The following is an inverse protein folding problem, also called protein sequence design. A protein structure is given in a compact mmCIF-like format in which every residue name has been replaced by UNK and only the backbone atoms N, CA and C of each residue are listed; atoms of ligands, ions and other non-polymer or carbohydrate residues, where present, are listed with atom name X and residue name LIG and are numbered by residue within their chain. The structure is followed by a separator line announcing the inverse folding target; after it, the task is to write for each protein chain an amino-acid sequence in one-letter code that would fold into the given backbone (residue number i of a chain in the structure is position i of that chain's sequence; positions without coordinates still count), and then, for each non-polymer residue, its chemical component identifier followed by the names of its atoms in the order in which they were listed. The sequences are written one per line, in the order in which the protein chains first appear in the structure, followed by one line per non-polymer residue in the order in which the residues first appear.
data_IF_877120675600
#
_entry.id   IF_877120675600
#
_cell.length_a   1.000
_cell.length_b   1.000
_cell.length_c   1.000
_cell.angle_alpha   90.00
_cell.angle_beta   90.00
_cell.angle_gamma   90.00
#
_symmetry.space_group_name_H-M   'P 1'
#
loop_
_entity.id
_entity.type
_entity.pdbx_description
1 polymer ?
#
# COMPACT_ATOMS: atom_id res chain seq x y z
N UNK A 1 -24.15 6.89 -6.88
CA UNK A 1 -23.51 7.63 -7.20
C UNK A 1 -22.42 8.25 -6.61
N UNK A 2 -21.25 8.36 -6.75
CA UNK A 2 -20.44 8.48 -5.99
C UNK A 2 -20.03 10.24 -6.08
N UNK A 3 -20.29 10.71 -4.84
CA UNK A 3 -19.82 12.22 -5.00
C UNK A 3 -18.93 12.51 -4.56
N UNK A 4 -17.50 13.19 -5.36
CA UNK A 4 -16.29 13.74 -5.03
C UNK A 4 -16.41 14.74 -3.61
N UNK A 5 -17.58 14.76 -2.81
CA UNK A 5 -17.56 15.27 -1.15
C UNK A 5 -17.51 14.60 -0.54
N UNK A 6 -17.13 12.88 -0.64
CA UNK A 6 -17.25 12.34 0.42
C UNK A 6 -16.13 12.78 1.42
N UNK A 7 -15.26 12.55 0.55
CA UNK A 7 -13.55 13.19 1.07
C UNK A 7 -13.52 14.02 2.15
N UNK A 8 -14.68 15.12 1.84
CA UNK A 8 -14.48 16.35 2.16
C UNK A 8 -14.81 16.97 3.32
N UNK A 9 -15.45 16.29 4.16
CA UNK A 9 -16.72 16.09 5.09
C UNK A 9 -16.04 15.31 6.25
N UNK A 10 -14.85 14.74 7.11
CA UNK A 10 -15.23 13.60 7.65
C UNK A 10 -14.25 15.03 9.65
N UNK A 11 -15.80 15.36 10.00
CA UNK A 11 -15.26 15.80 11.20
C UNK A 11 -13.76 14.90 12.31
N UNK A 12 -12.86 15.43 12.40
CA UNK A 12 -12.18 15.74 13.36
C UNK A 12 -12.35 15.80 15.02
N UNK A 13 -12.83 14.63 15.20
CA UNK A 13 -12.74 13.63 16.68
C UNK A 13 -14.04 13.24 17.30
N UNK A 14 -12.76 11.56 17.52
CA UNK A 14 -13.19 10.80 18.65
C UNK A 14 -11.80 9.81 18.75
N UNK A 15 -11.15 9.62 20.00
CA UNK A 15 -10.24 9.21 20.47
C UNK A 15 -11.11 7.10 20.23
N UNK A 16 -9.98 6.75 19.03
CA UNK A 16 -10.70 5.37 19.23
C UNK A 16 -9.57 4.54 19.57
N UNK A 17 -10.09 3.55 20.67
CA UNK A 17 -9.33 2.33 21.34
C UNK A 17 -8.79 1.77 19.57
N UNK A 18 -7.29 1.48 19.73
CA UNK A 18 -7.26 0.60 18.50
C UNK A 18 -7.25 -0.67 18.89
N UNK A 19 -6.81 -1.94 18.07
CA UNK A 19 -6.63 -3.35 18.82
C UNK A 19 -5.28 -3.59 18.54
N UNK A 20 -4.85 -4.19 19.69
CA UNK A 20 -3.64 -4.85 19.48
C UNK A 20 -3.35 -5.81 18.45
N UNK A 21 -1.84 -5.78 17.55
CA UNK A 21 -1.41 -6.30 16.73
C UNK A 21 -0.98 -7.60 16.71
N UNK A 22 -0.62 -7.98 18.05
CA UNK A 22 -0.24 -8.95 18.31
C UNK A 22 -1.90 -10.27 18.71
N UNK A 23 -2.58 -9.77 19.35
CA UNK A 23 -3.60 -10.67 19.82
C UNK A 23 -4.96 -10.07 19.56
N UNK A 24 -5.53 -8.79 18.79
CA UNK A 24 -6.30 -8.56 18.47
C UNK A 24 -7.37 -7.83 19.88
N UNK A 25 -6.86 -7.86 21.14
CA UNK A 25 -7.00 -7.05 22.35
C UNK A 25 -7.12 -5.46 22.33
N UNK A 26 -8.18 -4.93 22.95
CA UNK A 26 -7.85 -3.43 23.07
C UNK A 26 -6.74 -3.07 23.58
N UNK A 27 -6.40 -1.58 22.91
CA UNK A 27 -4.75 -1.50 22.81
C UNK A 27 -5.31 0.22 22.96
N UNK A 28 -4.16 0.67 23.64
CA UNK A 28 -4.30 2.32 23.56
C UNK A 28 -3.11 3.07 22.90
N UNK A 29 -1.90 2.23 23.50
CA UNK A 29 -0.74 2.82 23.64
C UNK A 29 -0.18 1.68 22.82
N UNK A 30 1.28 2.47 21.74
CA UNK A 30 2.06 1.86 21.05
C UNK A 30 3.35 1.28 22.28
N UNK A 31 3.59 0.11 22.08
CA UNK A 31 4.28 -0.39 23.38
C UNK A 31 5.59 -0.86 22.37
N UNK A 32 6.89 -0.62 22.72
CA UNK A 32 8.15 -1.39 22.32
C UNK A 32 8.38 -1.02 20.61
N UNK A 33 7.56 -0.77 20.09
CA UNK A 33 7.72 -0.02 18.12
C UNK A 33 6.35 -0.75 18.05
N UNK A 34 4.86 -1.04 18.12
CA UNK A 34 3.62 -1.29 18.15
C UNK A 34 2.75 -1.28 18.79
N UNK A 35 1.19 -0.78 17.85
CA UNK A 35 0.15 -1.02 19.02
C UNK A 35 -0.08 -2.36 19.60
N UNK A 36 0.10 -2.05 21.08
CA UNK A 36 -0.23 -3.46 21.78
C UNK A 36 -1.03 -3.25 23.02
N UNK A 37 -1.60 -4.48 23.23
CA UNK A 37 -2.08 -4.73 24.45
C UNK A 37 -1.38 -4.56 25.68
N UNK A 38 -1.40 -4.00 26.90
CA UNK A 38 -0.76 -4.64 28.42
C UNK A 38 -0.17 -6.14 28.56
N UNK A 39 -0.91 -6.68 28.23
CA UNK A 39 -0.49 -8.15 28.15
C UNK A 39 0.78 -8.47 26.98
N UNK A 40 0.50 -8.24 26.18
CA UNK A 40 1.60 -8.54 25.16
C UNK A 40 2.29 -7.45 24.85
N UNK A 41 2.68 -6.48 25.86
CA UNK A 41 3.90 -5.74 26.29
C UNK A 41 4.58 -6.41 27.17
N UNK A 42 3.82 -7.07 28.32
CA UNK A 42 4.40 -7.43 29.37
C UNK A 42 5.25 -9.15 29.31
N UNK A 43 4.33 -9.65 28.37
CA UNK A 43 4.88 -10.88 27.72
C UNK A 43 6.64 -10.34 27.14
N UNK A 44 6.54 -9.82 26.30
CA UNK A 44 7.68 -9.09 25.28
C UNK A 44 8.82 -9.00 26.04
N UNK A 45 8.33 -7.89 26.90
CA UNK A 45 9.16 -7.34 28.23
C UNK A 45 10.05 -8.66 28.66
N UNK A 46 9.21 -9.72 29.21
CA UNK A 46 9.78 -10.74 29.43
C UNK A 46 10.33 -12.01 29.28
N UNK A 47 10.38 -11.65 27.98
CA UNK A 47 10.69 -13.15 27.24
C UNK A 47 11.96 -12.54 25.74
N UNK A 48 11.85 -11.06 25.29
CA UNK A 48 12.37 -11.03 24.11
C UNK A 48 14.15 -11.02 24.59
N UNK A 49 14.57 -11.26 25.60
CA UNK A 49 16.04 -11.74 25.85
C UNK A 49 16.50 -12.50 26.44
N UNK A 50 15.35 -13.76 26.04
CA UNK A 50 15.60 -14.86 26.55
C UNK A 50 16.27 -15.75 24.98
N UNK A 51 17.19 -16.22 25.31
CA UNK A 51 17.86 -16.72 23.95
C UNK A 51 16.83 -17.60 22.86
N UNK A 52 16.21 -17.86 21.99
CA UNK A 52 15.61 -18.30 21.04
C UNK A 52 15.42 -20.35 21.23
N UNK A 53 16.64 -20.45 21.90
CA UNK A 53 16.81 -21.89 21.94
C UNK A 53 15.78 -22.43 23.22
N UNK A 54 14.68 -21.74 23.64
CA UNK A 54 14.43 -22.04 25.21
C UNK A 54 12.48 -22.06 25.12
N UNK A 55 12.56 -21.68 23.28
CA UNK A 55 11.13 -21.75 22.94
C UNK A 55 10.71 -22.50 21.79
N UNK A 56 10.35 -23.81 21.99
CA UNK A 56 10.23 -24.38 21.30
C UNK A 56 8.12 -24.52 21.61
N UNK A 57 7.89 -24.69 20.10
CA UNK A 57 6.95 -24.75 19.88
C UNK A 57 5.82 -26.18 19.33
N UNK A 58 4.69 -26.58 20.41
CA UNK A 58 4.56 -28.01 20.60
C UNK A 58 3.85 -28.37 18.77
N UNK A 59 4.08 -27.95 17.79
CA UNK A 59 3.14 -27.97 16.68
C UNK A 59 4.19 -27.29 15.65
N UNK A 60 3.84 -26.55 14.48
CA UNK A 60 4.99 -26.40 13.06
C UNK A 60 5.09 -25.10 13.77
N UNK A 61 5.18 -24.38 14.18
CA UNK A 61 5.69 -22.60 14.35
C UNK A 61 4.50 -21.45 13.53
N UNK A 62 3.61 -21.97 13.50
CA UNK A 62 2.00 -21.30 12.72
C UNK A 62 1.11 -20.93 14.13
N UNK A 63 0.81 -21.17 15.23
CA UNK A 63 -0.13 -21.26 16.21
C UNK A 63 -0.95 -20.28 15.89
N UNK A 64 -2.23 -20.12 15.87
CA UNK A 64 -2.85 -19.20 15.83
C UNK A 64 -2.71 -17.57 17.08
N UNK A 65 -2.51 -16.47 17.25
CA UNK A 65 -2.83 -16.03 18.49
C UNK A 65 -3.66 -14.68 18.55
N UNK A 66 -4.99 -15.05 19.58
CA UNK A 66 -5.59 -14.44 19.58
C UNK A 66 -6.26 -14.39 20.94
N UNK A 67 -7.38 -13.21 21.25
CA UNK A 67 -7.85 -13.07 22.83
C UNK A 67 -8.45 -14.22 23.14
N UNK A 68 -8.44 -14.16 24.22
CA UNK A 68 -9.04 -15.49 24.79
C UNK A 68 -8.58 -16.82 24.69
N UNK A 69 -7.44 -17.61 24.25
CA UNK A 69 -6.61 -18.75 24.72
C UNK A 69 -5.54 -17.80 25.45
N UNK A 70 -6.03 -18.56 26.83
CA UNK A 70 -5.59 -18.76 27.87
C UNK A 70 -3.88 -19.50 28.14
N UNK A 71 -3.97 -19.95 27.04
CA UNK A 71 -2.69 -20.63 26.86
C UNK A 71 -1.59 -20.30 25.49
N UNK A 72 -1.65 -18.99 24.79
CA UNK A 72 -0.93 -19.26 23.35
C UNK A 72 0.30 -19.41 23.72
N UNK A 73 0.33 -20.17 22.54
CA UNK A 73 2.13 -20.94 21.85
C UNK A 73 3.28 -19.21 22.32
N UNK A 74 4.05 -20.14 23.39
CA UNK A 74 5.22 -18.54 23.55
C UNK A 74 6.20 -18.04 22.52
N UNK A 75 6.31 -19.09 21.96
CA UNK A 75 7.24 -19.18 20.73
C UNK A 75 6.55 -18.64 19.35
N UNK A 76 5.12 -18.83 18.93
CA UNK A 76 4.98 -18.07 18.15
C UNK A 76 4.47 -16.60 18.51
N UNK A 77 3.78 -16.42 19.72
CA UNK A 77 3.58 -15.00 19.75
C UNK A 77 5.05 -14.07 20.14
N UNK A 78 5.99 -14.97 20.80
CA UNK A 78 7.38 -14.01 20.94
C UNK A 78 7.94 -13.67 19.27
N UNK A 79 7.66 -14.65 18.79
CA UNK A 79 8.18 -14.55 16.83
C UNK A 79 7.03 -13.68 16.30
N UNK A 80 5.70 -13.35 16.41
CA UNK A 80 4.65 -12.00 16.13
C UNK A 80 4.71 -10.97 17.01
N UNK A 81 5.29 -11.15 17.78
CA UNK A 81 5.81 -9.89 18.73
C UNK A 81 6.61 -8.78 17.50
N UNK A 82 7.84 -9.48 17.26
CA UNK A 82 9.17 -9.07 16.73
C UNK A 82 8.80 -8.62 15.08
N UNK A 83 7.56 -9.65 14.26
CA UNK A 83 7.04 -9.95 13.33
C UNK A 83 6.61 -8.27 12.93
N UNK A 84 5.69 -7.85 13.88
CA UNK A 84 5.15 -6.39 14.12
C UNK A 84 5.81 -5.10 15.01
N UNK A 85 7.32 -5.64 14.58
CA UNK A 85 8.04 -4.69 14.96
C UNK A 85 8.16 -4.49 16.31
N UNK A 86 8.20 -5.07 17.64
CA UNK A 86 8.67 -5.09 19.05
C UNK A 86 10.20 -5.49 19.05
N UNK A 87 10.59 -4.33 19.79
CA UNK A 87 12.30 -4.35 19.51
C UNK A 87 12.59 -3.85 21.22
N UNK A 88 13.78 -5.04 21.27
CA UNK A 88 14.48 -4.64 22.76
C UNK A 88 15.08 -3.19 22.52
N UNK A 89 15.61 -2.87 21.48
CA UNK A 89 16.14 -1.72 22.18
C UNK A 89 15.84 -0.40 22.57
N UNK A 90 14.30 -0.36 22.69
CA UNK A 90 13.85 0.67 23.59
C UNK A 90 13.55 0.29 25.19
N UNK A 91 14.13 -0.80 25.62
CA UNK A 91 14.49 -1.47 26.90
C UNK A 91 15.73 -0.44 27.85
N UNK A 92 16.26 0.34 26.92
CA UNK A 92 17.45 1.28 26.91
C UNK A 92 16.80 2.67 28.21
N UNK A 93 16.14 3.06 26.57
CA UNK A 93 14.86 4.27 27.57
C UNK A 93 14.57 4.24 28.80
N UNK A 94 14.48 3.22 29.55
CA UNK A 94 13.88 3.44 30.90
C UNK A 94 15.44 2.91 31.91
N UNK A 95 16.43 2.46 31.63
CA UNK A 95 17.63 2.88 32.74
C UNK A 95 18.64 3.67 31.91
N UNK A 96 19.36 4.52 32.12
CA UNK A 96 20.04 5.39 32.12
C UNK A 96 20.91 4.80 33.54
N UNK A 97 21.64 4.07 33.99
CA UNK A 97 23.03 4.90 34.97
C UNK A 97 24.01 4.14 34.58
N UNK A 98 25.41 4.39 34.43
CA UNK A 98 26.44 3.84 34.63
C UNK A 98 27.20 2.52 34.02
N UNK A 99 27.91 2.46 33.05
CA UNK A 99 29.64 2.32 33.26
C UNK A 99 30.52 2.01 32.48
N UNK A 100 31.47 2.78 32.10
CA UNK A 100 32.36 2.42 31.46
C UNK A 100 33.39 1.16 31.58
N UNK A 101 33.82 1.12 30.87
CA UNK A 101 35.32 0.16 30.90
C UNK A 101 35.64 -0.65 29.10
N UNK A 102 37.02 -0.06 28.71
CA UNK A 102 37.59 -0.79 28.17
C UNK A 102 38.17 -2.38 27.92
N UNK A 103 38.40 -3.14 26.57
CA UNK A 103 39.59 -3.47 26.50
C UNK A 103 39.57 -4.35 25.05
N UNK A 104 40.13 -4.22 24.12
CA UNK A 104 41.76 -4.75 23.66
C UNK A 104 41.62 -6.14 23.61
N UNK A 105 41.57 -6.82 22.27
CA UNK A 105 42.95 -7.82 22.20
C UNK A 105 42.52 -8.42 20.73
N UNK A 106 44.32 -8.53 20.22
CA UNK A 106 44.57 -9.13 18.99
C UNK A 106 43.73 -9.88 18.02
N UNK A 107 44.01 -9.74 16.66
CA UNK A 107 44.75 -10.09 15.33
C UNK A 107 45.17 -11.86 15.10
N UNK A 108 44.41 -12.81 14.72
CA UNK A 108 44.60 -13.40 13.39
C UNK A 108 43.68 -14.30 12.58
N UNK A 109 43.46 -14.25 11.39
CA UNK A 109 44.35 -14.49 10.09
C UNK A 109 43.82 -13.98 8.94
N UNK A 110 44.69 -14.06 8.22
CA UNK A 110 44.04 -13.20 6.81
C UNK A 110 43.59 -14.09 5.52
N UNK A 111 43.58 -15.12 5.39
CA UNK A 111 43.74 -16.04 4.29
C UNK A 111 41.71 -15.92 3.87
N UNK A 112 41.05 -15.31 4.64
CA UNK A 112 39.48 -15.82 4.68
C UNK A 112 38.85 -14.79 4.23
N UNK A 113 38.86 -13.84 3.95
CA UNK A 113 38.99 -12.18 3.79
C UNK A 113 38.27 -11.56 2.11
N UNK A 114 38.76 -12.38 1.29
CA UNK A 114 38.24 -11.98 -0.09
C UNK A 114 37.13 -12.52 -0.46
N UNK A 115 36.78 -13.83 -0.33
CA UNK A 115 35.51 -14.95 -0.69
C UNK A 115 34.65 -14.34 0.73
N UNK A 116 34.72 -13.81 1.45
CA UNK A 116 33.85 -13.78 2.69
C UNK A 116 33.35 -11.91 2.24
N UNK A 117 33.98 -11.07 2.03
CA UNK A 117 33.82 -10.09 1.61
C UNK A 117 32.79 -9.47 0.35
N UNK A 118 33.18 -10.77 -0.70
CA UNK A 118 32.27 -10.74 -1.71
C UNK A 118 30.64 -11.30 -1.38
N UNK A 119 30.77 -12.37 -0.29
CA UNK A 119 29.74 -12.76 0.37
C UNK A 119 28.84 -11.69 0.88
N UNK A 120 29.90 -11.12 1.83
CA UNK A 120 28.83 -10.02 2.50
C UNK A 120 28.15 -8.86 1.89
N UNK A 121 29.06 -8.34 0.63
CA UNK A 121 28.59 -7.70 -0.39
C UNK A 121 26.77 -7.72 -1.21
N UNK A 122 26.79 -8.97 -0.76
CA UNK A 122 24.95 -9.51 -1.25
C UNK A 122 24.38 -9.41 0.13
N UNK A 123 24.24 -9.41 1.00
CA UNK A 123 23.70 -9.11 2.37
C UNK A 123 22.88 -7.63 2.26
N UNK A 124 21.58 -7.69 2.35
CA UNK A 124 21.02 -6.33 2.52
C UNK A 124 21.40 -5.28 3.30
N UNK A 125 22.42 -4.24 3.29
CA UNK A 125 22.77 -3.36 4.76
C UNK A 125 21.90 -2.64 5.12
N UNK A 126 21.28 -2.95 6.31
CA UNK A 126 20.07 -2.59 7.07
C UNK A 126 20.58 -0.74 7.00
N UNK A 127 21.96 -0.72 6.89
CA UNK A 127 22.54 0.50 7.74
C UNK A 127 22.09 2.08 6.01
N UNK A 128 21.68 1.47 5.10
CA UNK A 128 21.22 1.85 4.35
C UNK A 128 19.77 3.26 4.77
N UNK A 129 19.05 2.89 5.29
CA UNK A 129 18.06 3.18 5.80
C UNK A 129 17.98 3.56 7.47
N UNK A 130 17.25 4.88 7.34
CA UNK A 130 17.73 4.99 8.97
C UNK A 130 15.98 4.36 9.14
N UNK A 131 16.14 4.27 10.76
CA UNK A 131 15.24 4.09 11.74
C UNK A 131 13.65 4.75 11.14
N UNK A 132 13.61 6.31 11.20
CA UNK A 132 13.09 6.87 10.57
C UNK A 132 11.85 6.54 8.94
N UNK A 133 13.33 6.53 8.30
CA UNK A 133 12.62 5.61 6.87
C UNK A 133 11.97 4.47 7.02
N UNK A 134 12.72 3.37 7.63
CA UNK A 134 11.92 2.22 7.98
C UNK A 134 10.42 2.40 8.52
N UNK A 135 10.55 3.01 9.33
CA UNK A 135 8.82 3.47 9.98
C UNK A 135 7.97 4.26 8.71
N UNK A 136 8.42 4.77 8.01
CA UNK A 136 7.91 5.32 6.92
C UNK A 136 7.51 3.85 5.69
N UNK A 137 8.59 3.61 5.28
CA UNK A 137 8.25 2.38 4.94
C UNK A 137 7.13 1.34 5.09
N UNK A 138 7.37 1.28 6.55
CA UNK A 138 5.99 0.57 7.10
C UNK A 138 4.69 1.13 7.37
N UNK A 139 4.57 2.37 7.20
CA UNK A 139 3.84 2.96 7.06
C UNK A 139 2.80 2.68 5.69
N UNK A 140 3.52 2.87 5.05
CA UNK A 140 3.41 2.60 3.39
C UNK A 140 2.78 1.20 3.40
N UNK A 141 3.64 0.33 3.57
CA UNK A 141 3.05 -1.16 3.46
C UNK A 141 1.77 -1.47 4.16
N UNK A 142 1.68 -0.75 5.41
CA UNK A 142 0.50 -1.02 6.04
C UNK A 142 -1.00 0.02 5.82
N UNK A 143 -0.90 0.99 4.49
CA UNK A 143 -1.83 1.91 4.54
C UNK A 143 -3.07 1.79 4.20
N UNK A 144 -3.21 0.63 4.00
CA UNK A 144 -4.37 -0.06 3.59
C UNK A 144 -3.99 -2.17 3.27
N UNK A 145 -5.61 -2.26 3.66
CA UNK A 145 -5.75 -3.86 3.73
C UNK A 145 -5.91 -4.33 2.11
N UNK A 146 -5.13 -4.89 1.84
CA UNK A 146 -4.84 -5.87 0.35
C UNK A 146 -5.94 -6.90 0.31
N UNK A 147 -6.02 -7.41 1.62
CA UNK A 147 -7.16 -8.74 1.54
C UNK A 147 -8.46 -8.74 0.27
N UNK A 148 -9.26 -7.57 0.98
CA UNK A 148 -10.47 -7.27 0.29
C UNK A 148 -9.99 -7.41 -1.53
N UNK A 149 -9.57 -6.13 -2.09
CA UNK A 149 -8.57 -6.23 -3.70
C UNK A 149 -8.05 -7.52 -4.26
N UNK A 150 -7.61 -8.50 -3.67
CA UNK A 150 -6.88 -9.83 -3.37
C UNK A 150 -7.99 -10.64 -4.01
N UNK A 151 -8.99 -10.42 -2.67
CA UNK A 151 -10.17 -11.40 -3.12
C UNK A 151 -11.18 -10.97 -4.04
N UNK A 152 -11.54 -9.98 -4.45
CA UNK A 152 -11.92 -9.49 -5.58
C UNK A 152 -11.39 -9.49 -7.04
N UNK A 153 -10.01 -9.50 -7.11
CA UNK A 153 -9.32 -9.90 -8.19
C UNK A 153 -9.33 -11.26 -8.30
N UNK A 154 -9.53 -12.50 -7.67
CA UNK A 154 -9.65 -13.96 -7.87
C UNK A 154 -11.01 -14.36 -7.75
N UNK A 155 -11.52 -13.88 -7.37
CA UNK A 155 -12.99 -13.89 -7.66
C UNK A 155 -13.52 -13.27 -9.39
N UNK A 156 -12.88 -12.70 -9.93
CA UNK A 156 -12.93 -11.78 -11.50
C UNK A 156 -12.33 -13.46 -12.25
N UNK A 157 -11.04 -13.67 -12.10
CA UNK A 157 -10.18 -14.70 -12.21
C UNK A 157 -11.70 -16.16 -12.40
N UNK A 158 -11.91 -15.95 -11.33
CA UNK A 158 -13.05 -17.77 -11.28
C UNK A 158 -13.93 -17.48 -11.86
N UNK A 159 -14.86 -16.49 -11.67
CA UNK A 159 -15.90 -15.76 -12.53
C UNK A 159 -16.07 -15.97 -13.70
N UNK A 160 -14.83 -15.55 -14.83
CA UNK A 160 -14.55 -15.26 -15.88
C UNK A 160 -14.37 -16.99 -16.29
N UNK A 161 -13.45 -17.82 -15.58
CA UNK A 161 -13.39 -19.45 -15.98
C UNK A 161 -14.48 -20.37 -16.30
N UNK A 162 -15.32 -20.04 -14.73
CA UNK A 162 -16.72 -20.94 -14.76
C UNK A 162 -17.81 -20.27 -15.80
N UNK A 163 -17.94 -19.09 -16.35
CA UNK A 163 -19.02 -19.05 -17.22
C UNK A 163 -19.05 -18.44 -18.74
N UNK A 164 -19.77 -19.10 -19.89
CA UNK A 164 -19.83 -18.11 -21.00
C UNK A 164 -20.09 -16.87 -20.82
N UNK A 165 -19.76 -16.21 -22.21
CA UNK A 165 -20.00 -14.35 -22.00
C UNK A 165 -20.84 -14.08 -21.33
N UNK A 166 -20.19 -13.01 -20.12
CA UNK A 166 -20.89 -11.89 -20.29
C UNK A 166 -22.61 -11.82 -19.73
N UNK A 167 -22.64 -12.45 -18.29
CA UNK A 167 -23.56 -12.43 -17.81
C UNK A 167 -23.21 -11.13 -16.53
N UNK A 168 -24.61 -10.01 -16.54
CA UNK A 168 -24.77 -8.59 -16.09
C UNK A 168 -23.87 -9.33 -14.30
N UNK A 169 -24.21 -10.64 -13.88
CA UNK A 169 -22.90 -11.04 -12.81
C UNK A 169 -21.62 -10.58 -12.61
N UNK A 170 -21.10 -11.00 -13.92
CA UNK A 170 -19.41 -10.18 -13.76
C UNK A 170 -19.33 -9.05 -13.89
N UNK A 171 -20.34 -7.90 -14.70
CA UNK A 171 -20.51 -7.02 -14.79
C UNK A 171 -20.63 -6.24 -13.40
N UNK A 172 -21.82 -6.69 -12.60
CA UNK A 172 -21.42 -6.18 -10.89
C UNK A 172 -20.26 -6.57 -10.15
N UNK A 173 -19.57 -7.82 -10.54
CA UNK A 173 -18.54 -7.75 -9.90
C UNK A 173 -17.23 -7.06 -10.66
N UNK A 174 -17.40 -6.82 -11.75
CA UNK A 174 -16.18 -5.68 -11.60
C UNK A 174 -16.27 -4.08 -11.34
N UNK A 175 -18.02 -3.64 -11.06
CA UNK A 175 -18.53 -2.55 -10.28
C UNK A 175 -17.77 -3.16 -9.26
N UNK A 176 -18.09 -3.69 -8.59
CA UNK A 176 -18.04 -4.04 -6.62
C UNK A 176 -16.07 -3.85 -6.88
N UNK A 177 -15.67 -4.04 -7.89
CA UNK A 177 -14.25 -4.13 -7.59
C UNK A 177 -13.42 -3.03 -7.36
N UNK A 178 -14.02 -1.88 -8.31
CA UNK A 178 -13.60 -0.80 -8.87
C UNK A 178 -13.87 0.25 -7.88
N UNK A 179 -14.86 -0.13 -7.25
CA UNK A 179 -15.59 0.66 -5.88
C UNK A 179 -14.56 0.63 -4.75
N UNK A 180 -14.41 -1.25 -4.51
CA UNK A 180 -13.75 -1.15 -3.64
C UNK A 180 -12.14 -0.73 -3.63
N UNK A 181 -11.34 -0.42 -4.79
CA UNK A 181 -10.24 0.07 -4.69
C UNK A 181 -10.40 1.61 -4.64
N UNK A 182 -11.53 2.67 -5.12
CA UNK A 182 -12.05 3.56 -4.87
C UNK A 182 -11.92 4.02 -3.00
N UNK A 183 -12.42 2.85 -2.58
CA UNK A 183 -12.84 3.39 -1.17
C UNK A 183 -11.60 3.01 -0.50
N UNK A 184 -10.70 2.54 -1.08
CA UNK A 184 -9.41 1.77 0.01
C UNK A 184 -8.57 2.45 -0.27
N UNK A 185 -8.46 3.47 -1.43
CA UNK A 185 -7.57 4.58 -2.20
C UNK A 185 -8.01 5.63 -1.17
N UNK A 186 -9.19 6.24 -0.90
CA UNK A 186 -9.38 7.14 -0.18
C UNK A 186 -8.55 7.16 1.52
N UNK A 187 -8.66 5.69 1.74
CA UNK A 187 -8.05 5.34 3.06
C UNK A 187 -6.55 6.07 2.77
N UNK A 188 -5.66 5.47 1.97
CA UNK A 188 -4.58 5.77 1.62
C UNK A 188 -3.61 6.97 1.58
N UNK A 189 -4.55 7.78 0.85
CA UNK A 189 -4.49 9.75 1.23
C UNK A 189 -4.76 10.05 2.42
N UNK A 190 -5.53 9.51 3.43
CA UNK A 190 -5.83 10.00 4.69
C UNK A 190 -5.19 9.49 5.83
N UNK A 191 -4.76 8.73 5.46
CA UNK A 191 -3.66 7.95 6.91
C UNK A 191 -2.31 8.14 6.64
N UNK A 192 -1.36 8.92 5.37
CA UNK A 192 -0.50 9.61 5.15
C UNK A 192 0.08 10.83 6.22
N UNK A 193 0.75 10.29 6.91
CA UNK A 193 1.22 10.93 7.86
C UNK A 193 1.52 12.63 7.15
N UNK A 194 2.76 12.34 5.96
CA UNK A 194 3.16 13.49 5.51
C UNK A 194 2.40 14.72 4.51
N UNK A 195 0.85 13.72 3.74
CA UNK A 195 0.18 14.60 3.37
C UNK A 195 -0.79 15.40 4.32
N UNK A 196 -1.33 14.74 5.30
CA UNK A 196 -1.52 15.11 6.50
C UNK A 196 -0.96 16.25 7.32
N UNK A 197 0.43 16.57 6.96
CA UNK A 197 1.31 18.22 7.31
C UNK A 197 1.68 18.94 6.47
N UNK A 198 0.86 19.03 5.37
CA UNK A 198 -0.18 19.94 4.42
C UNK A 198 -0.91 20.69 5.12
N UNK A 199 -0.72 22.57 4.66
CA UNK A 199 -1.67 22.86 4.64
C UNK A 199 -2.83 22.83 4.26
N UNK A 200 -4.25 22.89 5.15
CA UNK A 200 -5.21 23.15 4.81
C UNK A 200 -5.69 23.88 3.37
N UNK A 201 -4.96 24.70 2.64
CA UNK A 201 -5.12 25.10 1.48
C UNK A 201 -4.37 23.83 0.62
N UNK A 202 -3.57 23.78 0.96
CA UNK A 202 -2.66 22.92 0.23
C UNK A 202 -3.28 21.58 -0.01
N UNK A 203 -3.72 20.78 1.05
CA UNK A 203 -4.91 19.63 1.03
C UNK A 203 -6.08 20.22 0.20
N UNK A 204 -6.97 20.61 0.40
CA UNK A 204 -8.05 21.24 -0.66
C UNK A 204 -7.85 21.11 -1.91
N UNK A 205 -6.58 21.70 -2.32
CA UNK A 205 -6.78 21.70 -3.96
C UNK A 205 -6.11 20.17 -4.34
N UNK A 206 -5.09 19.53 -3.23
CA UNK A 206 -4.33 18.47 -3.37
C UNK A 206 -5.08 17.29 -3.59
N UNK A 207 -6.11 17.06 -2.89
CA UNK A 207 -6.28 15.56 -2.30
C UNK A 207 -7.84 15.16 -2.99
N UNK A 208 -8.56 16.57 -3.78
CA UNK A 208 -9.87 15.83 -4.57
C UNK A 208 -9.39 14.97 -6.00
N UNK A 209 -8.37 15.72 -6.82
CA UNK A 209 -7.74 15.53 -8.00
C UNK A 209 -6.81 13.90 -7.49
N UNK A 210 -6.03 14.14 -6.41
CA UNK A 210 -5.63 12.88 -5.82
C UNK A 210 -5.87 11.45 -5.52
N UNK A 211 -7.12 11.95 -5.37
CA UNK A 211 -8.23 10.36 -5.31
C UNK A 211 -8.64 9.89 -6.16
N UNK A 212 -8.87 10.77 -7.18
CA UNK A 212 -9.53 9.97 -8.48
C UNK A 212 -8.38 9.05 -9.20
N UNK A 213 -7.15 10.08 -9.37
CA UNK A 213 -6.12 9.39 -9.88
C UNK A 213 -5.29 8.57 -9.02
N UNK A 214 -4.84 8.46 -8.20
CA UNK A 214 -4.64 7.13 -7.04
C UNK A 214 -5.30 6.05 -7.11
N UNK A 215 -7.19 6.16 -7.28
CA UNK A 215 -7.45 5.09 -7.42
C UNK A 215 -7.18 4.50 -9.02
N UNK A 216 -7.20 5.07 -10.25
CA UNK A 216 -7.31 4.52 -11.01
C UNK A 216 -5.32 3.99 -10.80
N UNK A 217 -4.73 4.48 -10.98
CA UNK A 217 -3.28 3.81 -10.27
C UNK A 217 -3.27 2.69 -9.61
N UNK A 218 -3.77 2.46 -8.47
CA UNK A 218 -4.46 1.75 -7.74
C UNK A 218 -4.87 0.39 -8.56
N UNK A 219 -5.53 0.69 -9.25
CA UNK A 219 -6.58 -0.23 -9.78
C UNK A 219 -5.84 -0.66 -11.22
N UNK A 220 -4.83 -0.05 -11.66
CA UNK A 220 -3.60 -0.41 -12.39
C UNK A 220 -3.01 -1.80 -12.40
N UNK A 221 -2.36 -1.58 -10.90
CA UNK A 221 -1.47 -2.16 -9.72
C UNK A 221 -2.48 -3.56 -10.14
N UNK A 222 -3.64 -3.41 -9.38
CA UNK A 222 -4.40 -5.10 -8.98
C UNK A 222 -4.48 -5.70 -10.35
N UNK A 223 -5.16 -5.13 -11.20
CA UNK A 223 -5.52 -5.28 -12.24
C UNK A 223 -3.97 -6.58 -13.11
N UNK A 224 -3.17 -5.65 -13.28
CA UNK A 224 -1.79 -6.79 -13.37
C UNK A 224 -1.17 -7.44 -12.74
N UNK A 225 -1.26 -7.56 -11.53
CA UNK A 225 -1.33 -7.98 -11.01
C UNK A 225 -2.00 -9.49 -10.85
N UNK A 226 -3.41 -9.69 -10.97
CA UNK A 226 -3.95 -10.56 -11.21
C UNK A 226 -4.57 -10.98 -13.31
N UNK A 227 -3.67 -10.24 -13.74
CA UNK A 227 -3.83 -10.18 -15.51
C UNK A 227 -4.86 -10.09 -15.89
N UNK A 228 -5.31 -9.67 -15.36
CA UNK A 228 -7.06 -8.95 -15.33
C UNK A 228 -7.18 -8.59 -16.99
N UNK A 229 -6.53 -7.88 -17.53
CA UNK A 229 -6.38 -7.51 -19.11
C UNK A 229 -6.49 -8.75 -19.90
N UNK A 230 -5.73 -10.05 -19.61
CA UNK A 230 -6.13 -10.94 -20.09
C UNK A 230 -7.24 -12.03 -20.39
N UNK A 231 -8.39 -11.53 -19.33
CA UNK A 231 -9.41 -11.78 -19.57
C UNK A 231 -10.67 -11.08 -20.78
N UNK A 232 -10.86 -11.46 -21.48
CA UNK A 232 -11.65 -10.69 -22.48
C UNK A 232 -13.16 -10.28 -22.16
N UNK A 233 -13.44 -10.76 -21.26
CA UNK A 233 -14.78 -10.00 -20.36
C UNK A 233 -14.31 -8.66 -19.65
N UNK A 234 -13.05 -9.25 -18.83
CA UNK A 234 -12.97 -7.41 -18.24
C UNK A 234 -12.63 -6.35 -19.03
N UNK A 235 -11.52 -6.93 -20.26
CA UNK A 235 -11.29 -5.80 -20.96
C UNK A 235 -12.46 -4.91 -22.01
N UNK A 236 -13.52 -6.35 -22.27
CA UNK A 236 -14.76 -5.73 -22.92
C UNK A 236 -15.63 -4.36 -22.16
N UNK A 237 -15.82 -4.81 -20.87
CA UNK A 237 -16.18 -3.93 -19.77
C UNK A 237 -15.50 -2.75 -20.06
N UNK A 238 -14.01 -2.72 -19.37
CA UNK A 238 -13.41 -1.68 -19.56
C UNK A 238 -13.64 -0.66 -20.82
N UNK A 239 -13.39 -1.14 -21.73
CA UNK A 239 -13.34 -0.44 -23.01
C UNK A 239 -14.93 0.08 -23.06
N UNK A 240 -16.39 -0.17 -22.38
CA UNK A 240 -17.39 0.88 -22.26
C UNK A 240 -16.75 1.32 -21.23
N UNK A 241 -16.17 1.89 -20.39
CA UNK A 241 -15.61 2.95 -19.45
C UNK A 241 -15.36 3.79 -20.31
N UNK A 242 -13.94 3.31 -21.11
CA UNK A 242 -12.68 4.36 -21.10
C UNK A 242 -12.79 4.35 -22.34
N UNK A 243 -12.55 4.87 -23.45
CA UNK A 243 -11.91 5.22 -24.60
C UNK A 243 -10.89 3.89 -25.29
N UNK A 244 -10.56 3.92 -26.30
CA UNK A 244 -9.53 2.71 -26.99
C UNK A 244 -8.67 3.03 -26.38
N UNK A 245 -8.12 4.55 -26.70
CA UNK A 245 -6.54 4.99 -26.32
C UNK A 245 -6.33 4.98 -24.95
N UNK A 246 -7.44 5.18 -23.96
CA UNK A 246 -6.86 5.47 -22.43
C UNK A 246 -6.38 3.69 -21.99
N UNK A 247 -7.20 2.66 -22.81
CA UNK A 247 -6.92 1.39 -22.84
C UNK A 247 -5.38 1.02 -23.25
N UNK A 248 -5.21 1.51 -24.35
CA UNK A 248 -3.64 1.25 -24.93
C UNK A 248 -2.55 1.94 -24.00
N UNK A 249 -3.02 3.36 -23.66
CA UNK A 249 -2.14 4.22 -22.95
C UNK A 249 -2.30 3.79 -21.36
N UNK A 250 -2.96 2.63 -21.00
CA UNK A 250 -3.04 2.25 -19.55
C UNK A 250 -2.19 0.69 -19.77
N UNK A 251 -2.57 -0.44 -21.07
CA UNK A 251 -1.49 -1.46 -21.01
C UNK A 251 -0.62 -1.08 -21.44
N UNK A 252 -0.20 -0.37 -22.03
CA UNK A 252 1.41 0.43 -21.93
C UNK A 252 1.94 0.67 -20.75
N UNK A 253 1.36 1.60 -20.13
CA UNK A 253 1.50 2.19 -18.47
C UNK A 253 1.97 0.83 -17.25
N UNK A 254 1.19 -0.21 -17.80
CA UNK A 254 1.53 -1.50 -16.80
C UNK A 254 2.70 -1.81 -17.00
N UNK A 255 3.05 -1.79 -17.93
CA UNK A 255 4.53 -2.53 -18.41
C UNK A 255 5.52 -2.12 -17.64
N UNK A 256 5.42 -1.16 -16.94
CA UNK A 256 6.38 -0.64 -16.00
C UNK A 256 6.32 -0.40 -14.42
N UNK A 257 5.27 -1.39 -14.21
CA UNK A 257 4.75 -1.09 -13.07
C UNK A 257 5.57 -2.17 -12.07
N UNK A 258 6.17 -1.76 -10.71
CA UNK A 258 7.21 -2.72 -10.26
C UNK A 258 6.13 -3.58 -9.02
N UNK A 259 6.40 -4.79 -9.73
CA UNK A 259 6.04 -5.50 -8.91
C UNK A 259 6.07 -5.59 -7.08
N UNK A 260 7.11 -5.13 -6.43
CA UNK A 260 7.17 -4.62 -5.07
C UNK A 260 6.26 -3.55 -4.80
N UNK A 261 5.50 -4.07 -3.80
CA UNK A 261 4.00 -2.93 -3.24
C UNK A 261 4.95 -1.82 -2.78
N UNK A 262 5.92 -1.67 -1.91
CA UNK A 262 6.73 -0.78 -1.42
C UNK A 262 7.18 -0.04 -2.27
N UNK A 263 7.57 -0.40 -3.53
CA UNK A 263 8.20 0.60 -4.19
C UNK A 263 6.99 1.53 -5.13
N UNK A 264 6.34 0.74 -5.56
CA UNK A 264 4.96 0.58 -6.04
C UNK A 264 4.06 1.68 -4.95
N UNK A 265 3.87 2.21 -4.32
CA UNK A 265 3.78 2.70 -2.93
C UNK A 265 3.65 4.10 -2.80
N UNK A 266 5.35 3.87 -2.89
CA UNK A 266 6.54 5.15 -2.78
C UNK A 266 6.71 6.06 -4.05
N UNK A 267 6.52 5.09 -5.36
CA UNK A 267 6.15 6.10 -6.37
C UNK A 267 4.91 6.95 -6.52
N UNK A 268 3.68 5.94 -6.13
CA UNK A 268 2.54 6.68 -5.37
C UNK A 268 2.56 8.15 -4.69
N UNK A 269 3.12 7.79 -4.18
CA UNK A 269 3.40 8.74 -3.16
C UNK A 269 3.73 9.92 -4.04
N UNK A 270 5.02 9.83 -4.69
CA UNK A 270 5.92 10.80 -5.71
C UNK A 270 4.48 11.27 -6.52
N UNK A 271 3.74 10.72 -7.35
CA UNK A 271 3.15 10.59 -8.30
C UNK A 271 1.91 11.83 -7.65
N UNK A 272 1.26 11.41 -6.22
CA UNK A 272 0.60 12.17 -5.72
C UNK A 272 0.66 13.56 -5.53
N UNK A 273 2.10 13.58 -5.08
CA UNK A 273 2.48 15.22 -4.64
C UNK A 273 3.00 15.77 -5.92
N UNK A 274 3.13 15.25 -6.89
CA UNK A 274 3.17 16.02 -8.44
C UNK A 274 2.48 17.33 -8.68
N UNK A 275 2.86 18.27 -9.26
CA UNK A 275 2.08 19.20 -9.55
C UNK A 275 1.27 18.96 -10.89
N UNK A 276 1.69 17.65 -11.80
CA UNK A 276 1.38 17.33 -13.00
C UNK A 276 -0.15 16.53 -12.35
N UNK A 277 -0.80 16.31 -11.07
CA UNK A 277 -1.94 16.01 -10.60
C UNK A 277 -3.28 16.93 -10.52
N UNK A 278 -2.64 18.31 -10.51
CA UNK A 278 -3.66 19.17 -10.11
C UNK A 278 -3.61 20.21 -11.15
N UNK A 279 -2.16 20.63 -11.85
CA UNK A 279 -2.02 21.21 -13.21
C UNK A 279 -3.40 21.50 -14.21
N UNK A 280 -4.01 20.64 -14.06
CA UNK A 280 -5.67 20.57 -14.99
C UNK A 280 -6.21 20.66 -14.70
N UNK A 281 -6.84 21.13 -13.59
CA UNK A 281 -8.26 21.86 -12.75
C UNK A 281 -8.46 23.19 -13.17
N UNK A 282 -8.63 23.27 -14.02
CA UNK A 282 -9.43 24.52 -14.93
C UNK A 282 -9.77 25.83 -13.58
N UNK A 283 -10.00 25.50 -12.03
CA UNK A 283 -9.92 27.08 -11.10
C UNK A 283 -9.22 26.82 -10.49
N UNK A 284 -8.16 26.06 -10.30
CA UNK A 284 -7.08 26.44 -9.43
C UNK A 284 -6.01 27.93 -9.87
N UNK A 285 -5.27 28.33 -9.69
CA UNK A 285 -4.37 29.10 -9.89
C UNK A 285 -2.90 28.60 -9.88
N UNK A 286 -2.41 28.97 -10.42
CA UNK A 286 -1.09 27.88 -10.31
C UNK A 286 -0.24 28.15 -9.09
N UNK A 287 0.00 29.19 -8.66
CA UNK A 287 0.71 29.55 -7.89
C UNK A 287 -0.15 29.27 -5.87
N UNK A 288 -1.18 28.50 -6.02
CA UNK A 288 -2.08 28.74 -4.77
C UNK A 288 -1.78 27.91 -3.90
N UNK A 289 -0.36 26.87 -4.39
CA UNK A 289 0.05 25.79 -3.52
C UNK A 289 1.91 26.42 -2.66
N UNK A 290 1.87 26.32 -1.31
CA UNK A 290 3.17 26.35 -0.90
C UNK A 290 4.18 25.00 -1.31
N UNK A 291 4.88 25.32 -2.55
CA UNK A 291 5.40 24.17 -3.25
C UNK A 291 6.69 24.05 -2.53
N UNK A 292 7.57 24.90 -1.65
CA UNK A 292 8.56 24.35 -0.89
C UNK A 292 8.18 23.40 0.02
N UNK A 293 7.03 23.21 0.85
CA UNK A 293 6.60 21.81 1.39
C UNK A 293 6.57 21.06 1.30
N UNK A 294 5.84 20.58 -0.44
CA UNK A 294 5.07 19.38 -1.30
C UNK A 294 6.45 19.15 -1.85
N UNK A 295 7.30 20.21 -2.12
CA UNK A 295 9.01 19.54 -2.63
C UNK A 295 9.83 18.80 -1.70
N UNK A 296 9.77 19.27 -0.73
CA UNK A 296 10.55 18.72 0.42
C UNK A 296 10.07 17.48 0.98
N UNK A 297 8.71 17.12 0.79
CA UNK A 297 8.38 15.73 1.19
C UNK A 297 8.35 14.77 -0.36
N UNK A 298 8.42 15.64 -1.56
CA UNK A 298 8.74 14.79 -2.40
C UNK A 298 10.30 14.38 -2.64
N UNK A 299 11.27 15.20 -2.33
CA UNK A 299 12.94 14.95 -2.17
C UNK A 299 12.67 13.77 -1.06
N UNK A 300 11.89 13.89 -0.08
CA UNK A 300 12.23 12.89 1.03
C UNK A 300 11.75 10.95 0.73
N UNK A 301 10.37 11.34 -0.76
CA UNK A 301 9.90 10.05 -1.13
C UNK A 301 11.08 9.57 -1.96
N UNK A 302 11.62 10.41 -3.11
CA UNK A 302 12.90 9.89 -3.99
C UNK A 302 13.71 9.52 -3.17
N UNK A 303 14.06 10.07 -2.39
CA UNK A 303 15.62 9.99 -1.58
C UNK A 303 15.44 8.37 -0.53
N UNK A 304 14.22 8.21 -0.33
CA UNK A 304 13.55 6.71 0.43
C UNK A 304 13.43 5.76 -0.51
N UNK A 305 13.43 5.96 -1.71
CA UNK A 305 12.83 5.45 -3.06
C UNK A 305 14.73 4.99 -3.61
N UNK A 306 15.11 5.68 -3.38
CA UNK A 306 17.12 5.50 -3.64
C UNK A 306 17.82 4.60 -3.06
N UNK A 307 17.39 4.85 -1.80
CA UNK A 307 17.45 3.86 -0.83
C UNK A 307 17.28 2.65 -0.75
N UNK A 308 16.20 2.48 -0.59
CA UNK A 308 15.19 1.11 -0.62
C UNK A 308 15.49 0.41 -1.29
N UNK A 309 15.35 0.62 -2.68
CA UNK A 309 16.53 -0.07 -4.08
C UNK A 309 17.41 0.05 -3.92
N UNK A 310 18.66 0.46 -3.50
CA UNK A 310 20.23 -0.18 -3.34
C UNK A 310 20.18 -1.19 -1.93
N UNK A 311 19.18 -1.06 -0.90
CA UNK A 311 19.40 -1.83 -0.45
C UNK A 311 18.62 -3.65 -0.86
N UNK A 312 17.51 -3.52 -1.34
CA UNK A 312 16.70 -4.65 -1.75
C UNK A 312 17.37 -5.26 -2.86
N UNK A 313 18.13 -4.38 -4.25
CA UNK A 313 18.58 -5.04 -5.81
C UNK A 313 20.09 -4.74 -5.45
N UNK A 314 20.98 -4.02 -4.66
CA UNK A 314 21.88 -3.77 -4.23
C UNK A 314 21.80 -2.66 -6.31
N UNK A 315 23.01 -1.87 -5.91
CA UNK A 315 23.83 -0.56 -6.88
C UNK A 315 23.19 -0.60 -8.22
N UNK A 316 23.60 -1.78 -9.14
CA UNK A 316 23.51 -1.49 -10.52
C UNK A 316 22.12 -2.16 -10.87
N UNK A 317 21.57 -2.97 -10.39
CA UNK A 317 19.71 -3.19 -10.58
C UNK A 317 19.19 -1.78 -9.62
N UNK A 318 19.61 -1.37 -9.15
CA UNK A 318 18.78 -0.38 -8.27
C UNK A 318 18.89 0.74 -9.05
N UNK A 319 20.10 1.51 -10.07
CA UNK A 319 19.48 1.94 -11.47
C UNK A 319 18.75 1.66 -12.31
N UNK A 320 18.42 0.47 -12.44
CA UNK A 320 17.45 0.05 -13.76
C UNK A 320 16.02 0.25 -13.35
N UNK A 321 16.09 -0.32 -11.63
CA UNK A 321 14.67 0.07 -11.16
C UNK A 321 14.46 1.26 -11.22
N UNK A 322 15.07 2.26 -11.05
CA UNK A 322 14.76 3.51 -10.72
C UNK A 322 14.23 4.40 -12.06
N UNK A 323 14.97 3.71 -12.70
CA UNK A 323 14.62 4.18 -14.18
C UNK A 323 13.30 4.00 -14.51
N UNK A 324 13.00 2.32 -14.37
CA UNK A 324 11.97 1.82 -14.40
C UNK A 324 10.77 2.39 -13.78
N UNK A 325 11.02 3.16 -12.62
CA UNK A 325 9.92 4.22 -12.17
C UNK A 325 9.91 5.34 -12.69
N UNK A 326 10.92 5.84 -13.24
CA UNK A 326 10.31 7.31 -14.05
C UNK A 326 9.75 6.88 -14.99
N UNK A 327 10.26 6.23 -16.25
CA UNK A 327 9.70 6.04 -16.84
C UNK A 327 7.90 5.65 -16.72
N UNK A 328 7.53 4.93 -15.59
CA UNK A 328 6.60 4.48 -15.02
C UNK A 328 5.65 5.83 -14.61
N UNK A 329 6.58 6.71 -14.28
CA UNK A 329 5.59 8.43 -13.80
C UNK A 329 5.28 9.23 -15.27
N UNK A 330 6.50 9.12 -15.84
CA UNK A 330 6.42 9.49 -17.00
C UNK A 330 4.76 9.35 -17.78
N UNK A 331 4.89 7.95 -18.01
CA UNK A 331 3.76 6.95 -18.86
C UNK A 331 2.43 7.49 -17.51
N UNK A 332 2.44 7.57 -16.42
CA UNK A 332 1.35 8.18 -15.87
C UNK A 332 0.84 9.60 -15.88
N UNK A 333 1.36 10.22 -16.06
CA UNK A 333 1.28 11.38 -16.51
C UNK A 333 0.89 11.84 -17.60
N UNK A 334 1.24 11.29 -19.11
CA UNK A 334 0.39 11.29 -20.13
C UNK A 334 -0.92 10.67 -20.27
N UNK A 335 -1.04 9.13 -19.62
CA UNK A 335 -2.43 8.52 -19.61
C UNK A 335 -3.03 9.50 -18.30
N UNK A 336 -3.24 9.83 -17.37
CA UNK A 336 -3.70 10.81 -16.59
C UNK A 336 -4.22 12.33 -17.49
N UNK A 337 -3.47 12.38 -18.07
CA UNK A 337 -3.67 13.97 -19.08
C UNK A 337 -4.83 13.53 -20.13
N UNK A 338 -4.65 12.25 -21.03
CA UNK A 338 -5.77 12.01 -21.61
C UNK A 338 -7.11 11.59 -21.04
N UNK A 339 -6.55 11.15 -19.51
CA UNK A 339 -8.02 10.39 -19.25
C UNK A 339 -8.71 11.82 -18.57
N UNK A 340 -8.29 12.67 -17.92
CA UNK A 340 -8.80 14.35 -17.55
C UNK A 340 -9.19 15.20 -18.84
N UNK A 341 -8.81 14.90 -19.86
CA UNK A 341 -9.57 15.32 -20.98
C UNK A 341 -11.01 14.44 -21.69
N UNK A 342 -10.57 13.76 -21.61
CA UNK A 342 -12.17 12.26 -21.96
C UNK A 342 -13.32 12.32 -20.49
N UNK A 343 -13.08 12.17 -19.29
CA UNK A 343 -14.22 11.40 -18.20
C UNK A 343 -12.64 11.66 -17.11
N UNK A 344 -13.26 11.93 -15.50
CA UNK A 344 -12.72 11.84 -13.96
C UNK A 344 -13.09 10.02 -14.52
N UNK A 345 -11.98 9.36 -13.81
CA UNK A 345 -11.84 7.67 -13.30
C UNK A 345 -13.23 7.46 -12.35
N UNK A 346 -13.73 8.49 -11.42
CA UNK A 346 -14.84 8.13 -10.98
C UNK A 346 -16.66 8.39 -11.95
N UNK A 347 -16.31 9.39 -13.13
CA UNK A 347 -17.42 9.68 -13.89
C UNK A 347 -17.63 7.84 -14.70
N UNK A 348 -16.22 7.69 -15.17
CA UNK A 348 -16.36 6.37 -15.83
C UNK A 348 -16.90 4.92 -14.30
N UNK A 349 -16.69 5.06 -13.54
CA UNK A 349 -17.54 4.15 -12.38
C UNK A 349 -18.46 4.17 -12.41
N UNK A 350 -19.48 5.60 -12.37
CA UNK A 350 -20.60 5.67 -12.35
C UNK A 350 -21.13 5.63 -13.64
N UNK A 351 -20.98 5.47 -14.44
CA UNK A 351 -21.27 5.50 -15.92
C UNK A 351 -21.28 3.97 -16.22
N UNK A 352 -20.22 2.98 -15.41
CA UNK A 352 -20.66 1.30 -15.28
C UNK A 352 -21.63 0.95 -14.16
N UNK A 353 -21.92 1.90 -13.33
CA UNK A 353 -23.18 1.35 -12.71
C UNK A 353 -24.29 1.97 -13.18
N UNK A 354 -24.54 2.41 -14.08
CA UNK A 354 -25.68 2.93 -14.88
C UNK A 354 -25.90 1.77 -15.65
N UNK A 355 -25.21 1.72 -16.65
CA UNK A 355 -24.89 0.34 -17.34
C UNK A 355 -25.19 -0.93 -16.79
N UNK A 356 -25.03 -1.21 -15.78
CA UNK A 356 -25.38 -2.17 -14.78
C UNK A 356 -26.72 -2.26 -14.43
N UNK A 357 -26.84 -1.10 -13.96
CA UNK A 357 -28.81 -0.94 -13.10
C UNK A 357 -29.32 -1.63 -14.64
N UNK A 358 -29.80 -0.53 -15.81
CA UNK A 358 -29.93 -0.57 -16.74
C UNK A 358 -30.31 -2.01 -17.61
N UNK A 359 -29.16 -2.67 -17.94
CA UNK A 359 -28.96 -4.59 -17.82
C UNK A 359 -30.09 -5.39 -17.31
N UNK A 360 -29.81 -4.90 -15.82
CA UNK A 360 -30.70 -5.25 -14.90
C UNK A 360 -32.42 -5.25 -15.13
N UNK A 361 -32.30 -3.73 -15.22
CA UNK A 361 -33.70 -3.97 -15.36
C UNK A 361 -34.56 -4.25 -16.98
N UNK A 362 -33.72 -4.98 -18.14
CA UNK A 362 -34.03 -5.28 -19.06
C UNK A 362 -34.42 -6.76 -18.94
N UNK A 363 -33.09 -7.30 -18.18
CA UNK A 363 -33.32 -8.85 -17.96
C UNK A 363 -34.62 -9.30 -17.37
N UNK A 364 -34.73 -8.30 -16.22
CA UNK A 364 -36.05 -8.53 -14.95
C UNK A 364 -37.24 -8.14 -16.02
N UNK A 365 -37.80 -7.36 -17.16
CA UNK A 365 -38.39 -7.70 -18.28
C UNK A 365 -38.60 -8.43 -18.92
N UNK A 366 -37.66 -9.10 -19.62
CA UNK A 366 -37.16 -10.47 -20.64
C UNK A 366 -38.30 -11.22 -19.96
N UNK A 367 -37.71 -11.71 -18.40
CA UNK A 367 -38.39 -12.90 -17.40
C UNK A 367 -39.83 -12.59 -17.43
N UNK A 368 -40.23 -11.22 -17.48
CA UNK A 368 -41.37 -10.92 -17.14
C UNK A 368 -42.79 -11.34 -18.22
N UNK A 369 -41.93 -11.15 -19.50
CA UNK A 369 -42.37 -11.13 -20.72
C UNK A 369 -42.22 -12.96 -21.64
N UNK A 370 -41.01 -13.93 -21.18
CA UNK A 370 -41.19 -15.17 -21.07
C UNK A 370 -42.52 -15.12 -20.35
N UNK A 371 -42.36 -15.31 -19.00
CA UNK A 371 -43.66 -16.29 -18.05
C UNK A 371 -45.28 -15.96 -18.70
N UNK A 372 -45.21 -15.26 -19.58
CA UNK A 372 -46.70 -15.11 -19.97
C UNK A 372 -46.99 -15.32 -21.53
#
# INVERSE_FOLDING_TARGET
MLTTNTMLNLPLTKQNLSKCRICGAPAQYVNFGTISCHSCKMFFKRNANIEQKTFRCNFDGYCEIKRGNHHMCASCRLKKCFQYGMTTDKFRASRSTKSKTKSLVKVTSRNQSEKLSILNSLKPDHSLLTSNQWTLLSNLYNSYDESQLSFFGKCLVDTHNSLQPMNVTYQRLVEKFLLSIYETTGEYLCLNDDICKLSFNDRSILLPTAADNISCITSMFIVHHFDLCSLESFLKIMATMYDNRAISLSLWTMKFIHPDIIIFKLALSLFTLSKTTYVYSPNIPIDSTNSSTIFHIQNKYAEVTWKYLNYRYGWYEAVKHFHNIICWLMALIMFMSHLQTFSTHVDSINSLVEVTELTLILDDVEEIIDTK
#
